data_IF_323209748565
#
_entry.id   IF_323209748565
#
_cell.length_a   1.000
_cell.length_b   1.000
_cell.length_c   1.000
_cell.angle_alpha   90.00
_cell.angle_beta   90.00
_cell.angle_gamma   90.00
#
_symmetry.space_group_name_H-M   'P 1'
#
loop_
_entity.id
_entity.type
_entity.pdbx_description
1 polymer ?
#
# COMPACT_ATOMS: atom_id res chain seq x y z
N UNK A 1 -32.84 10.25 16.12
CA UNK A 1 -31.76 9.19 16.12
C UNK A 1 -31.42 9.37 14.64
N UNK A 2 -30.74 10.44 13.74
CA UNK A 2 -30.26 10.58 12.64
C UNK A 2 -29.98 9.65 12.03
N UNK A 3 -30.41 8.71 11.31
CA UNK A 3 -29.54 7.53 10.20
C UNK A 3 -29.31 8.40 9.15
N UNK A 4 -28.01 8.82 9.25
CA UNK A 4 -27.23 9.52 7.68
C UNK A 4 -26.98 8.35 6.80
N UNK A 5 -27.71 8.01 5.70
CA UNK A 5 -27.64 7.16 4.94
C UNK A 5 -26.54 7.23 4.00
N UNK A 6 -26.01 8.48 3.72
CA UNK A 6 -25.20 8.54 2.75
C UNK A 6 -23.39 8.29 3.47
N UNK A 7 -23.50 8.10 4.60
CA UNK A 7 -22.37 7.42 5.42
C UNK A 7 -22.00 5.91 5.43
N UNK A 8 -22.95 5.31 5.16
CA UNK A 8 -23.00 4.17 5.47
C UNK A 8 -22.52 3.30 4.35
N UNK A 9 -22.86 3.97 2.62
CA UNK A 9 -22.21 3.38 1.35
C UNK A 9 -20.47 2.87 1.75
N UNK A 10 -20.13 4.45 1.86
CA UNK A 10 -18.31 4.05 2.00
C UNK A 10 -18.03 3.47 3.50
N UNK A 11 -18.51 3.48 4.49
CA UNK A 11 -18.26 2.73 5.55
C UNK A 11 -18.07 0.97 5.29
N UNK A 12 -19.10 0.61 4.52
CA UNK A 12 -19.39 -0.88 4.18
C UNK A 12 -18.12 -1.39 3.07
N UNK A 13 -17.95 -0.39 2.14
CA UNK A 13 -16.69 -0.72 1.62
C UNK A 13 -15.76 -0.66 2.05
N UNK A 14 -15.54 -0.37 3.43
CA UNK A 14 -13.96 -0.32 4.09
C UNK A 14 -14.04 -1.75 4.85
N UNK A 15 -15.55 -1.76 5.33
CA UNK A 15 -15.29 -3.01 6.53
C UNK A 15 -15.12 -4.46 5.29
N UNK A 16 -15.70 -4.31 4.43
CA UNK A 16 -15.98 -5.32 2.75
C UNK A 16 -14.21 -5.87 2.94
N UNK A 17 -13.22 -4.77 2.31
CA UNK A 17 -12.32 -4.78 1.72
C UNK A 17 -10.95 -5.32 3.43
N UNK A 18 -11.61 -4.75 4.27
CA UNK A 18 -10.84 -5.31 5.53
C UNK A 18 -10.66 -7.36 6.00
N UNK A 19 -12.25 -7.21 6.03
CA UNK A 19 -12.80 -8.82 6.15
C UNK A 19 -12.06 -9.53 5.15
N UNK A 20 -12.02 -9.29 3.98
CA UNK A 20 -11.34 -9.91 2.66
C UNK A 20 -10.12 -10.17 2.68
N UNK A 21 -9.06 -9.04 2.99
CA UNK A 21 -7.62 -8.94 3.38
C UNK A 21 -7.55 -10.00 4.41
N UNK A 22 -8.26 -10.12 5.49
CA UNK A 22 -7.97 -10.71 6.80
C UNK A 22 -8.19 -12.29 6.33
N UNK A 23 -9.08 -12.69 5.62
CA UNK A 23 -9.07 -13.99 5.21
C UNK A 23 -8.63 -14.12 4.46
N UNK A 24 -7.61 -13.60 3.24
CA UNK A 24 -6.95 -13.86 2.10
C UNK A 24 -5.15 -14.45 2.81
N UNK A 25 -5.36 -13.50 4.36
CA UNK A 25 -3.98 -13.83 5.49
C UNK A 25 -4.13 -14.70 6.17
N UNK A 26 -5.39 -15.51 6.68
CA UNK A 26 -6.05 -16.52 7.42
C UNK A 26 -5.64 -17.67 6.32
N UNK A 27 -6.24 -17.76 5.44
CA UNK A 27 -5.81 -18.47 4.13
C UNK A 27 -4.41 -18.61 4.30
N UNK A 28 -3.47 -18.32 4.34
CA UNK A 28 -2.08 -18.08 3.86
C UNK A 28 -1.55 -17.28 2.97
N UNK A 29 -2.67 -17.43 1.78
CA UNK A 29 -2.35 -16.74 0.05
C UNK A 29 -1.70 -15.68 0.28
N UNK A 30 -1.58 -14.66 1.37
CA UNK A 30 -1.47 -13.21 1.54
C UNK A 30 -0.32 -13.16 2.40
N UNK A 31 0.51 -12.79 2.28
CA UNK A 31 2.01 -12.43 3.83
C UNK A 31 1.39 -10.96 3.54
N UNK A 32 1.29 -10.30 4.69
CA UNK A 32 1.61 -8.86 4.71
C UNK A 32 2.65 -8.88 5.46
N UNK A 33 3.72 -7.70 4.94
CA UNK A 33 4.76 -7.36 5.36
C UNK A 33 4.96 -5.76 5.23
N UNK A 34 5.38 -5.37 6.35
CA UNK A 34 5.19 -3.55 6.02
C UNK A 34 6.44 -3.28 5.40
N UNK A 35 6.36 -2.30 4.57
CA UNK A 35 6.99 -1.61 3.68
C UNK A 35 7.30 -0.19 3.92
N UNK A 36 8.45 0.44 4.23
CA UNK A 36 8.43 1.78 4.73
C UNK A 36 8.19 2.44 2.88
N UNK A 37 7.66 3.78 3.37
CA UNK A 37 7.29 4.43 2.43
C UNK A 37 7.94 5.10 1.67
N UNK A 38 9.39 5.29 2.39
CA UNK A 38 10.81 5.55 1.95
C UNK A 38 11.28 4.70 0.73
N UNK A 39 11.49 3.29 1.00
CA UNK A 39 11.59 2.68 0.06
C UNK A 39 10.54 2.09 -0.62
N UNK A 40 9.27 2.66 -1.14
CA UNK A 40 8.94 2.14 -1.72
C UNK A 40 9.33 2.24 -3.39
N UNK A 41 9.61 1.49 -4.61
CA UNK A 41 9.75 1.76 -5.28
C UNK A 41 9.51 1.76 -6.18
N UNK A 42 7.89 1.33 -6.45
CA UNK A 42 6.94 1.42 -7.21
C UNK A 42 6.66 3.29 -6.76
N UNK A 43 6.70 4.01 -5.96
CA UNK A 43 6.60 5.71 -6.05
C UNK A 43 7.36 6.32 -7.22
N UNK A 44 8.24 5.72 -7.54
CA UNK A 44 9.14 6.18 -8.79
C UNK A 44 8.13 6.50 -10.28
N UNK A 45 7.23 5.29 -10.35
CA UNK A 45 6.93 5.49 -11.63
C UNK A 45 5.24 6.19 -11.43
N UNK A 46 4.35 6.03 -10.16
CA UNK A 46 3.28 6.10 -9.97
C UNK A 46 2.96 7.66 -9.28
N UNK A 47 4.37 8.38 -8.48
CA UNK A 47 4.56 9.75 -7.66
C UNK A 47 5.30 10.77 -8.40
N UNK A 48 4.83 11.58 -8.19
CA UNK A 48 5.52 12.92 -8.88
C UNK A 48 6.82 13.10 -7.10
N UNK A 49 7.47 12.75 -7.16
CA UNK A 49 8.17 13.17 -5.60
C UNK A 49 9.46 14.15 -5.97
N UNK A 50 9.64 14.72 -5.08
CA UNK A 50 10.77 15.48 -4.68
C UNK A 50 12.44 15.03 -5.05
N UNK A 51 13.14 15.97 -5.65
CA UNK A 51 14.46 15.47 -6.28
C UNK A 51 15.15 14.59 -4.71
N UNK A 52 15.43 15.21 -3.71
CA UNK A 52 15.66 14.20 -2.63
C UNK A 52 15.38 12.76 -2.40
N UNK A 53 13.66 12.71 -2.46
CA UNK A 53 13.14 11.60 -2.38
C UNK A 53 13.13 10.57 -3.82
N UNK A 54 13.03 10.66 -4.90
CA UNK A 54 13.52 10.72 -6.12
C UNK A 54 15.02 9.60 -6.11
N UNK A 55 16.03 10.49 -5.49
CA UNK A 55 17.22 9.75 -6.03
C UNK A 55 16.97 8.65 -4.59
N UNK A 56 16.84 8.69 -3.39
CA UNK A 56 16.70 7.40 -2.36
C UNK A 56 15.93 6.28 -2.98
N UNK A 57 15.01 6.27 -3.73
CA UNK A 57 14.71 5.21 -4.24
C UNK A 57 15.10 5.02 -5.36
N UNK A 58 15.34 5.12 -6.49
CA UNK A 58 16.60 4.89 -7.61
C UNK A 58 17.50 4.11 -6.94
N UNK A 59 18.67 4.70 -6.17
CA UNK A 59 19.48 4.00 -5.37
C UNK A 59 19.74 2.70 -5.27
N UNK A 60 18.10 2.44 -4.02
CA UNK A 60 17.70 1.62 -3.83
C UNK A 60 16.75 0.41 -4.55
N UNK A 61 16.63 1.21 -6.47
CA UNK A 61 16.41 0.08 -7.22
C UNK A 61 17.46 -0.40 -7.84
N UNK A 62 18.51 0.47 -7.77
CA UNK A 62 19.77 -0.01 -8.29
C UNK A 62 20.81 -1.50 -7.61
N UNK A 63 20.55 -0.87 -6.27
CA UNK A 63 21.07 -2.00 -5.28
C UNK A 63 20.14 -3.25 -5.78
N UNK A 64 19.27 -3.78 -5.37
CA UNK A 64 18.64 -4.63 -5.93
C UNK A 64 18.59 -4.78 -6.80
N UNK A 65 19.08 -4.40 -8.73
CA UNK A 65 18.88 -5.29 -9.49
C UNK A 65 20.26 -6.16 -9.41
N UNK A 66 21.23 -5.75 -8.88
CA UNK A 66 22.60 -5.86 -8.91
C UNK A 66 22.60 -7.17 -8.00
N UNK A 67 22.04 -7.13 -6.78
CA UNK A 67 21.83 -8.74 -5.85
C UNK A 67 20.90 -10.03 -6.73
N UNK A 68 20.81 -9.87 -7.85
CA UNK A 68 20.36 -10.79 -8.54
C UNK A 68 21.18 -11.80 -9.69
#
# INVERSE_FOLDING_TARGET
MTKNPVNHGRAKHIDIKYHHIRDEVKRGEVKLEYCETSIMLADIMTKALPGPRKRKVVCALDDKMQSN
#
